data_IF_371740105777
#
_entry.id   IF_371740105777
#
_cell.length_a   1.000
_cell.length_b   1.000
_cell.length_c   1.000
_cell.angle_alpha   90.00
_cell.angle_beta   90.00
_cell.angle_gamma   90.00
#
_symmetry.space_group_name_H-M   'P 1'
#
loop_
_entity.id
_entity.type
_entity.pdbx_description
1 polymer ?
#
# COMPACT_ATOMS: atom_id res chain seq x y z
N UNK A 1 -51.24 43.53 -9.68
CA UNK A 1 -51.18 43.01 -7.88
C UNK A 1 -51.13 41.73 -8.13
N UNK A 2 -49.65 41.04 -8.15
CA UNK A 2 -49.31 39.99 -8.16
C UNK A 2 -48.20 39.77 -7.09
N UNK A 3 -48.58 39.20 -5.81
CA UNK A 3 -47.50 39.40 -4.87
C UNK A 3 -46.99 37.78 -5.31
N UNK A 4 -45.31 37.85 -5.90
CA UNK A 4 -44.84 36.68 -5.72
C UNK A 4 -44.61 35.97 -4.51
N UNK A 5 -45.49 34.52 -4.48
CA UNK A 5 -44.80 33.98 -2.84
C UNK A 5 -43.05 33.63 -3.15
N UNK A 6 -42.38 34.47 -2.27
CA UNK A 6 -40.80 33.70 -2.23
C UNK A 6 -40.74 33.03 -1.50
N UNK A 7 -40.74 31.59 -1.49
CA UNK A 7 -40.49 30.65 -0.68
C UNK A 7 -39.18 30.72 0.08
N UNK A 8 -39.43 30.70 1.40
CA UNK A 8 -38.02 30.60 2.11
C UNK A 8 -37.61 29.45 2.48
N UNK A 9 -37.44 28.80 1.19
CA UNK A 9 -36.54 27.19 1.33
C UNK A 9 -35.16 28.12 1.78
N UNK A 10 -34.64 27.31 3.31
CA UNK A 10 -33.49 27.41 3.69
C UNK A 10 -32.85 26.80 2.57
N UNK A 11 -31.22 27.71 2.35
CA UNK A 11 -30.39 26.90 1.14
C UNK A 11 -29.62 25.58 1.53
N UNK A 12 -29.67 25.04 0.46
CA UNK A 12 -29.07 23.53 0.86
C UNK A 12 -28.00 23.45 1.65
N UNK A 13 -27.67 23.07 2.69
CA UNK A 13 -26.26 23.03 3.60
C UNK A 13 -25.93 21.97 3.87
N UNK A 14 -25.20 21.00 3.13
CA UNK A 14 -24.79 19.88 3.34
C UNK A 14 -23.80 19.79 4.99
N UNK A 15 -23.66 20.86 5.58
CA UNK A 15 -23.13 20.52 6.52
C UNK A 15 -24.77 20.23 7.95
N UNK A 16 -25.55 20.32 7.21
CA UNK A 16 -27.01 19.89 8.38
C UNK A 16 -27.86 18.88 8.07
N UNK A 17 -27.13 17.59 7.15
CA UNK A 17 -27.86 16.61 6.99
C UNK A 17 -27.80 15.80 7.85
N UNK A 18 -28.55 15.43 9.22
CA UNK A 18 -28.46 14.56 10.45
C UNK A 18 -28.44 13.23 9.92
N UNK A 19 -29.22 13.18 8.47
CA UNK A 19 -29.26 12.14 8.13
C UNK A 19 -27.80 10.74 7.76
N UNK A 20 -26.76 11.82 6.72
CA UNK A 20 -25.84 11.38 6.32
C UNK A 20 -24.94 11.32 7.53
N UNK A 21 -24.95 12.07 8.58
CA UNK A 21 -24.00 12.20 9.49
C UNK A 21 -23.93 10.59 10.31
N UNK A 22 -25.28 10.33 10.45
CA UNK A 22 -25.72 9.20 11.72
C UNK A 22 -25.23 7.69 10.46
N UNK A 23 -25.84 7.83 9.11
CA UNK A 23 -25.17 6.78 8.31
C UNK A 23 -23.70 6.88 8.30
N UNK A 24 -22.99 7.80 8.18
CA UNK A 24 -21.53 7.81 8.06
C UNK A 24 -20.97 7.43 9.29
N UNK A 25 -21.73 7.88 10.48
CA UNK A 25 -21.30 7.05 11.67
C UNK A 25 -21.39 5.52 11.74
N UNK A 26 -22.36 5.37 11.48
CA UNK A 26 -22.75 3.45 11.37
C UNK A 26 -21.67 2.61 11.07
N UNK A 27 -21.52 3.31 9.53
CA UNK A 27 -20.66 2.59 8.39
C UNK A 27 -19.22 2.63 9.35
N UNK A 28 -18.56 4.06 9.90
CA UNK A 28 -17.04 4.02 10.73
C UNK A 28 -17.63 2.84 11.80
N UNK A 29 -18.33 3.12 12.99
CA UNK A 29 -18.58 1.86 13.98
C UNK A 29 -18.81 0.52 13.12
N UNK A 30 -19.13 0.30 12.25
CA UNK A 30 -19.32 -0.84 11.52
C UNK A 30 -17.86 -1.76 10.71
N UNK A 31 -17.30 -0.28 10.56
CA UNK A 31 -15.54 -0.66 9.88
C UNK A 31 -14.83 -1.13 11.15
N UNK A 32 -14.61 -0.41 12.37
CA UNK A 32 -13.98 -0.24 12.98
C UNK A 32 -14.01 -1.12 14.17
N UNK A 33 -15.26 -1.34 14.39
CA UNK A 33 -15.52 -2.18 15.68
C UNK A 33 -15.03 -3.86 15.73
N UNK A 34 -14.95 -4.50 14.75
CA UNK A 34 -14.28 -5.63 14.67
C UNK A 34 -12.19 -5.42 14.79
N UNK A 35 -11.94 -4.40 14.24
CA UNK A 35 -10.73 -3.79 14.64
C UNK A 35 -10.09 -3.53 15.76
N UNK A 36 -11.36 -2.62 16.87
CA UNK A 36 -11.31 -2.57 18.24
C UNK A 36 -11.35 -3.57 19.01
N UNK A 37 -12.47 -4.78 18.52
CA UNK A 37 -12.34 -6.01 18.89
C UNK A 37 -11.08 -6.79 19.09
N UNK A 38 -10.25 -7.06 17.90
CA UNK A 38 -9.24 -7.80 17.67
C UNK A 38 -8.41 -6.99 18.97
N UNK A 39 -8.10 -5.29 18.62
CA UNK A 39 -7.20 -5.26 19.67
C UNK A 39 -7.45 -5.52 21.16
N UNK A 40 -8.63 -4.98 21.35
CA UNK A 40 -9.19 -5.34 22.90
C UNK A 40 -8.64 -6.91 23.73
N UNK A 41 -8.93 -7.98 22.79
CA UNK A 41 -8.92 -9.19 22.69
C UNK A 41 -7.28 -9.86 22.46
N UNK A 42 -6.74 -8.69 21.83
CA UNK A 42 -5.08 -9.01 22.46
C UNK A 42 -4.73 -9.31 23.59
N UNK A 43 -5.57 -8.35 24.58
CA UNK A 43 -4.78 -8.20 26.04
C UNK A 43 -5.69 -9.43 26.69
N UNK A 44 -6.53 -10.27 26.67
CA UNK A 44 -7.13 -11.47 26.44
C UNK A 44 -6.30 -12.03 27.92
N UNK A 45 -6.58 -12.50 28.60
CA UNK A 45 -5.55 -13.43 29.76
C UNK A 45 -6.22 -15.23 29.54
N UNK A 46 -6.96 -15.36 28.91
CA UNK A 46 -7.81 -16.65 28.37
C UNK A 46 -6.96 -17.11 27.25
N UNK A 47 -6.88 -18.42 27.01
CA UNK A 47 -6.73 -19.15 25.44
C UNK A 47 -8.03 -19.16 24.52
N UNK A 48 -9.23 -18.58 24.77
CA UNK A 48 -10.10 -18.42 23.87
C UNK A 48 -10.12 -17.24 23.62
N UNK A 49 -10.58 -17.34 21.88
CA UNK A 49 -10.98 -15.93 21.64
C UNK A 49 -12.25 -15.09 21.47
N UNK A 50 -12.99 -16.04 21.87
CA UNK A 50 -14.49 -15.58 22.06
C UNK A 50 -15.03 -15.18 24.00
N UNK A 51 -13.92 -15.97 24.98
CA UNK A 51 -14.15 -15.90 26.11
C UNK A 51 -13.38 -14.92 26.73
N UNK A 52 -13.65 -13.62 27.39
CA UNK A 52 -13.31 -12.89 28.49
C UNK A 52 -12.40 -13.43 30.16
N UNK A 53 -11.02 -13.25 29.66
CA UNK A 53 -10.87 -14.07 30.97
C UNK A 53 -10.07 -13.23 31.64
N UNK A 54 -9.95 -11.67 31.48
CA UNK A 54 -9.29 -10.40 31.88
C UNK A 54 -7.90 -9.92 31.57
N UNK A 55 -7.44 -9.02 31.97
CA UNK A 55 -6.44 -8.45 31.46
C UNK A 55 -5.08 -9.05 31.31
N UNK A 56 -4.15 -9.28 30.55
CA UNK A 56 -3.13 -9.80 30.42
C UNK A 56 -2.12 -9.65 28.89
N UNK A 57 -1.16 -9.28 29.51
CA UNK A 57 0.33 -8.99 28.12
C UNK A 57 1.10 -10.53 27.72
N UNK A 58 0.27 -10.93 28.44
CA UNK A 58 1.10 -12.65 28.11
C UNK A 58 1.30 -13.01 26.31
N UNK A 59 0.26 -12.78 25.60
CA UNK A 59 -0.07 -13.00 24.37
C UNK A 59 1.37 -11.96 23.35
N UNK A 60 1.51 -10.81 23.89
CA UNK A 60 2.44 -9.84 23.50
C UNK A 60 3.84 -10.12 23.72
N UNK A 61 4.56 -11.18 25.18
CA UNK A 61 5.53 -12.00 25.18
C UNK A 61 5.94 -12.90 24.50
N UNK A 62 4.42 -14.12 24.68
CA UNK A 62 4.37 -15.39 23.33
C UNK A 62 4.41 -14.93 22.15
N UNK A 63 4.17 -13.73 21.83
CA UNK A 63 4.64 -13.41 20.41
C UNK A 63 5.55 -12.72 19.54
N UNK A 64 6.60 -12.04 21.29
CA UNK A 64 8.19 -12.03 20.90
C UNK A 64 8.67 -12.89 20.86
N UNK A 65 8.51 -14.26 21.43
CA UNK A 65 9.53 -15.21 21.83
C UNK A 65 9.16 -16.07 20.46
N UNK A 66 8.16 -15.77 19.62
CA UNK A 66 8.03 -16.65 18.96
C UNK A 66 8.82 -16.30 16.93
N UNK A 67 9.53 -17.22 16.86
CA UNK A 67 11.04 -16.87 16.38
C UNK A 67 10.35 -17.05 14.90
N UNK A 68 8.82 -17.97 14.48
CA UNK A 68 8.33 -18.11 13.32
C UNK A 68 7.80 -16.40 13.10
N UNK A 69 7.22 -16.17 13.91
CA UNK A 69 6.29 -14.85 13.79
C UNK A 69 7.84 -13.84 13.17
N UNK A 70 8.54 -13.98 14.23
CA UNK A 70 9.29 -12.73 14.44
C UNK A 70 9.85 -12.30 12.58
N UNK A 71 10.54 -14.04 12.15
CA UNK A 71 11.15 -14.08 11.12
C UNK A 71 10.70 -13.75 9.67
N UNK A 72 8.96 -14.14 9.86
CA UNK A 72 7.82 -13.32 8.80
C UNK A 72 7.98 -12.53 8.91
N UNK A 73 8.23 -11.18 10.44
CA UNK A 73 7.64 -9.76 9.72
C UNK A 73 9.08 -9.00 9.23
N UNK A 74 10.20 -10.07 10.18
CA UNK A 74 11.35 -9.33 9.30
C UNK A 74 11.08 -9.36 7.66
N UNK A 75 10.92 -10.47 7.48
CA UNK A 75 10.96 -10.60 5.74
C UNK A 75 10.19 -9.77 5.13
N UNK A 76 8.48 -9.52 5.65
CA UNK A 76 7.42 -8.46 5.44
C UNK A 76 8.24 -7.53 5.08
N UNK A 77 9.08 -6.61 6.35
CA UNK A 77 9.79 -5.61 6.27
C UNK A 77 10.56 -5.05 5.46
N UNK A 78 11.65 -6.33 4.90
CA UNK A 78 12.89 -6.30 4.29
C UNK A 78 12.00 -6.43 2.70
N UNK A 79 11.28 -7.48 2.66
CA UNK A 79 10.34 -7.01 0.46
C UNK A 79 10.03 -5.90 0.73
N UNK A 80 8.76 -5.66 1.69
CA UNK A 80 8.61 -4.44 1.17
C UNK A 80 9.33 -2.80 0.87
N UNK A 81 10.01 -2.74 1.86
CA UNK A 81 11.72 -1.93 1.78
C UNK A 81 11.82 -1.85 0.20
N UNK A 82 12.34 -3.07 -0.09
CA UNK A 82 12.98 -3.03 -1.06
C UNK A 82 12.06 -2.73 -2.54
N UNK A 83 11.04 -3.53 -2.67
CA UNK A 83 9.26 -3.24 -3.59
C UNK A 83 9.67 -1.95 -3.54
N UNK A 84 9.21 -1.71 -2.84
CA UNK A 84 8.73 0.23 -2.67
C UNK A 84 10.10 1.38 -3.55
N UNK A 85 11.18 0.86 -3.27
CA UNK A 85 12.57 1.82 -3.76
C UNK A 85 12.21 1.24 -4.77
N UNK A 86 12.18 0.06 -5.68
CA UNK A 86 12.43 -0.55 -6.84
C UNK A 86 11.51 0.38 -7.44
N UNK A 87 10.10 -0.08 -7.33
CA UNK A 87 8.74 -0.05 -7.45
C UNK A 87 8.47 1.67 -8.18
N UNK A 88 9.28 2.61 -7.04
CA UNK A 88 8.80 3.77 -7.03
C UNK A 88 10.04 4.53 -7.79
N UNK A 89 11.21 4.00 -8.04
CA UNK A 89 12.37 4.41 -9.17
C UNK A 89 11.57 4.03 -10.47
N UNK A 90 11.36 2.54 -10.53
CA UNK A 90 10.62 2.20 -11.88
C UNK A 90 9.53 3.33 -12.71
N UNK A 91 8.52 3.73 -10.99
CA UNK A 91 7.62 4.48 -11.14
C UNK A 91 7.67 5.66 -11.65
N UNK A 92 9.17 6.58 -11.10
CA UNK A 92 9.18 7.67 -11.54
C UNK A 92 9.72 8.17 -12.67
N UNK A 93 10.40 6.94 -13.53
CA UNK A 93 10.60 6.96 -14.79
C UNK A 93 9.98 6.72 -15.47
N UNK A 94 9.04 6.00 -15.37
CA UNK A 94 7.61 5.59 -16.64
C UNK A 94 6.96 7.17 -16.16
N UNK A 95 6.86 8.43 -15.09
CA UNK A 95 6.17 8.85 -15.21
C UNK A 95 6.69 10.55 -15.79
N UNK A 96 8.04 10.46 -15.47
CA UNK A 96 8.64 11.59 -16.43
C UNK A 96 8.63 10.87 -17.73
N UNK A 97 8.49 9.76 -18.17
CA UNK A 97 8.54 9.36 -19.76
C UNK A 97 7.18 9.96 -20.11
N UNK A 98 5.75 9.39 -19.46
CA UNK A 98 4.45 9.90 -19.80
C UNK A 98 4.07 11.64 -19.69
N UNK A 99 4.73 12.01 -18.61
CA UNK A 99 4.53 13.33 -18.80
C UNK A 99 4.95 14.44 -19.42
N UNK A 100 6.42 14.38 -19.80
CA UNK A 100 7.29 15.20 -20.02
C UNK A 100 7.77 15.18 -21.35
N UNK A 101 7.34 13.72 -22.16
CA UNK A 101 7.69 13.97 -23.34
C UNK A 101 6.87 14.35 -24.30
N UNK A 102 6.61 14.56 -25.50
CA UNK A 102 5.86 15.07 -26.51
C UNK A 102 5.23 13.86 -26.58
N UNK A 103 3.87 14.20 -27.04
CA UNK A 103 3.09 12.94 -27.23
C UNK A 103 3.50 12.02 -28.60
N UNK A 104 3.59 10.87 -28.54
CA UNK A 104 4.29 9.68 -29.61
C UNK A 104 3.09 8.91 -29.21
N UNK A 105 2.99 8.25 -30.48
CA UNK A 105 2.50 6.86 -31.08
C UNK A 105 2.67 5.79 -30.05
N UNK A 106 1.75 5.15 -29.48
CA UNK A 106 1.79 4.15 -28.69
C UNK A 106 1.61 4.72 -27.01
N UNK A 107 1.59 6.04 -26.74
CA UNK A 107 1.67 6.80 -24.91
C UNK A 107 -0.16 6.15 -24.00
N UNK A 108 -0.91 5.78 -24.56
CA UNK A 108 -1.87 5.34 -24.46
C UNK A 108 -1.66 4.00 -24.04
N UNK A 109 -1.11 3.10 -24.88
CA UNK A 109 -0.51 1.73 -24.69
C UNK A 109 0.53 1.56 -23.59
N UNK A 110 1.17 2.33 -23.31
CA UNK A 110 1.93 2.45 -22.32
C UNK A 110 1.72 3.01 -21.44
N UNK A 111 0.82 3.88 -20.92
CA UNK A 111 -0.10 4.18 -19.81
C UNK A 111 -1.01 2.70 -19.53
N UNK A 112 -2.12 2.40 -20.16
CA UNK A 112 -2.62 0.79 -20.37
C UNK A 112 -1.87 -0.36 -19.68
N UNK A 113 -0.73 -0.29 -19.81
CA UNK A 113 0.18 -1.85 -19.75
C UNK A 113 0.88 -1.30 -17.96
N UNK A 114 1.38 0.16 -17.77
CA UNK A 114 1.38 0.92 -16.22
C UNK A 114 0.06 0.37 -15.48
N UNK A 115 -0.50 0.45 -15.81
CA UNK A 115 -2.16 0.52 -14.63
C UNK A 115 -2.91 -0.96 -15.13
N UNK A 116 -2.23 -2.05 -15.57
CA UNK A 116 -3.27 -3.24 -15.87
C UNK A 116 -3.33 -4.29 -14.80
N UNK A 117 -2.18 -3.70 -13.80
CA UNK A 117 -2.40 -4.61 -12.50
C UNK A 117 -3.06 -4.32 -11.28
N UNK A 118 -3.67 -2.82 -11.97
CA UNK A 118 -5.01 -2.00 -11.14
C UNK A 118 -6.13 -2.63 -11.66
N UNK A 119 -6.29 -3.33 -13.15
CA UNK A 119 -7.87 -3.16 -13.36
C UNK A 119 -7.69 -5.09 -13.22
N UNK A 120 -7.14 -5.88 -13.32
CA UNK A 120 -6.70 -7.50 -13.05
C UNK A 120 -6.57 -8.01 -12.01
N UNK A 121 -7.73 -9.16 -11.58
CA UNK A 121 -7.89 -9.73 -10.30
C UNK A 121 -6.35 -9.87 -9.84
N UNK A 122 -6.14 -9.63 -8.56
CA UNK A 122 -4.58 -10.05 -8.09
C UNK A 122 -4.02 -11.22 -8.10
N UNK A 123 -4.81 -11.80 -7.94
CA UNK A 123 -4.56 -13.75 -7.94
C UNK A 123 -4.10 -13.61 -10.00
N UNK A 124 -4.89 -13.39 -10.98
CA UNK A 124 -4.45 -13.66 -12.19
C UNK A 124 -2.54 -13.03 -12.34
N UNK A 125 -2.89 -11.94 -11.97
CA UNK A 125 -1.40 -11.20 -11.55
C UNK A 125 -0.46 -12.01 -10.97
N UNK A 126 -0.49 -12.63 -10.15
CA UNK A 126 0.06 -13.44 -9.38
C UNK A 126 0.28 -15.02 -9.56
N UNK A 127 -0.77 -15.64 -10.57
CA UNK A 127 -0.67 -17.09 -11.22
C UNK A 127 0.57 -16.78 -12.47
N UNK A 128 0.79 -15.49 -12.87
CA UNK A 128 1.35 -14.87 -13.95
C UNK A 128 2.91 -14.82 -13.51
N UNK A 129 2.73 -14.56 -12.42
CA UNK A 129 4.16 -14.02 -11.77
C UNK A 129 4.26 -15.59 -11.15
N UNK A 130 3.90 -16.61 -10.59
CA UNK A 130 4.40 -17.93 -10.38
C UNK A 130 4.94 -18.43 -11.28
N UNK A 131 3.69 -18.57 -12.73
CA UNK A 131 4.26 -19.08 -14.27
C UNK A 131 5.57 -18.93 -14.21
N UNK A 132 5.99 -16.95 -14.34
CA UNK A 132 7.19 -17.23 -14.74
C UNK A 132 8.09 -16.87 -14.28
N UNK A 133 8.37 -16.69 -12.63
CA UNK A 133 9.66 -17.24 -11.63
C UNK A 133 9.35 -18.43 -11.71
N UNK A 134 8.47 -19.60 -12.00
CA UNK A 134 8.95 -21.04 -12.20
C UNK A 134 9.68 -21.48 -12.88
N UNK A 135 9.79 -20.80 -14.46
CA UNK A 135 10.27 -20.71 -15.52
C UNK A 135 11.93 -20.31 -15.03
N UNK A 136 11.97 -19.16 -14.45
CA UNK A 136 13.17 -18.57 -14.03
C UNK A 136 14.16 -19.85 -13.26
N UNK A 137 13.40 -20.22 -12.26
CA UNK A 137 13.87 -21.26 -11.25
C UNK A 137 14.12 -22.43 -11.85
N UNK A 138 13.62 -22.61 -12.42
CA UNK A 138 13.87 -23.81 -13.13
C UNK A 138 15.29 -23.87 -14.52
N UNK A 139 15.80 -23.01 -14.73
CA UNK A 139 16.48 -22.24 -15.33
C UNK A 139 17.62 -21.87 -15.08
N UNK A 140 17.92 -21.67 -13.49
CA UNK A 140 18.40 -20.59 -12.99
C UNK A 140 18.88 -21.30 -11.48
N UNK A 141 18.17 -22.41 -11.15
CA UNK A 141 18.11 -23.16 -9.87
C UNK A 141 18.06 -22.18 -8.27
N UNK A 142 17.51 -21.03 -9.08
CA UNK A 142 17.89 -20.08 -7.39
C UNK A 142 16.34 -20.18 -7.59
N UNK A 143 16.26 -19.80 -5.74
CA UNK A 143 14.80 -19.76 -4.56
C UNK A 143 15.13 -18.96 -3.90
N UNK A 144 15.55 -17.93 -4.12
CA UNK A 144 16.40 -16.61 -2.92
C UNK A 144 14.27 -15.74 -2.78
N UNK A 145 14.65 -14.91 -1.76
CA UNK A 145 13.84 -13.68 -1.57
C UNK A 145 13.74 -12.95 -2.50
N UNK A 146 14.52 -12.73 -3.71
CA UNK A 146 14.66 -11.58 -4.77
C UNK A 146 13.75 -12.11 -5.24
N UNK A 147 13.40 -13.30 -5.76
CA UNK A 147 12.04 -13.26 -6.98
C UNK A 147 10.67 -12.93 -5.92
N UNK A 148 10.46 -12.84 -4.51
CA UNK A 148 9.37 -11.92 -4.33
C UNK A 148 10.05 -10.30 -4.16
N UNK A 149 10.94 -10.05 -3.67
CA UNK A 149 11.10 -8.56 -4.25
C UNK A 149 10.77 -8.70 -5.38
N UNK A 150 11.42 -9.05 -6.46
CA UNK A 150 11.17 -8.58 -7.75
C UNK A 150 9.49 -8.99 -8.27
N UNK A 151 8.30 -9.88 -7.60
CA UNK A 151 7.32 -9.49 -7.85
C UNK A 151 6.59 -8.53 -7.58
N UNK A 152 6.23 -8.58 -6.19
CA UNK A 152 6.14 -6.88 -5.53
C UNK A 152 6.65 -6.07 -6.00
N UNK A 153 8.06 -5.77 -6.45
CA UNK A 153 8.24 -4.52 -6.95
C UNK A 153 7.42 -4.36 -8.57
N UNK A 154 7.30 -5.42 -9.55
CA UNK A 154 6.68 -5.37 -10.56
C UNK A 154 5.15 -4.43 -9.94
N UNK A 155 4.21 -5.74 -9.18
CA UNK A 155 2.76 -5.68 -8.38
C UNK A 155 2.86 -3.87 -8.22
N UNK A 156 4.04 -3.17 -7.34
CA UNK A 156 3.87 -1.76 -6.47
C UNK A 156 3.83 -0.81 -7.92
N UNK A 157 4.75 -1.13 -8.57
CA UNK A 157 4.69 0.11 -9.83
C UNK A 157 3.61 1.03 -9.80
N UNK A 158 2.14 0.62 -10.57
CA UNK A 158 1.31 1.05 -10.28
C UNK A 158 0.94 2.48 -9.44
N UNK A 159 0.86 1.32 -8.42
CA UNK A 159 0.45 2.31 -7.07
C UNK A 159 1.47 3.11 -6.89
N UNK A 160 3.22 2.86 -7.23
CA UNK A 160 4.00 4.36 -6.59
C UNK A 160 3.71 5.71 -7.87
N UNK A 161 3.13 4.45 -9.61
CA UNK A 161 2.81 5.50 -10.50
C UNK A 161 2.24 6.90 -10.39
N UNK A 162 0.97 6.47 -9.86
CA UNK A 162 -0.65 7.51 -9.85
C UNK A 162 -0.19 8.48 -9.19
N UNK A 163 0.20 8.57 -7.53
CA UNK A 163 0.85 9.70 -6.93
C UNK A 163 2.12 10.24 -7.75
N UNK A 164 2.95 10.01 -8.15
CA UNK A 164 4.06 10.81 -9.03
C UNK A 164 3.27 11.23 -10.11
N UNK A 165 2.84 10.80 -10.68
CA UNK A 165 2.06 11.14 -12.24
C UNK A 165 1.22 12.58 -11.42
N UNK A 166 0.78 12.14 -10.54
CA UNK A 166 -0.76 13.54 -10.45
C UNK A 166 0.07 14.85 -9.89
N UNK A 167 1.64 14.01 -9.41
CA UNK A 167 2.49 15.63 -9.10
C UNK A 167 3.07 16.09 -10.17
N UNK A 168 3.63 15.26 -11.13
CA UNK A 168 4.10 16.16 -12.20
C UNK A 168 3.12 16.98 -13.14
N UNK A 169 1.74 16.30 -13.04
CA UNK A 169 0.86 16.92 -13.71
C UNK A 169 0.17 18.42 -13.02
N UNK A 170 0.86 18.20 -11.63
CA UNK A 170 0.08 19.70 -10.96
C UNK A 170 1.02 20.39 -10.85
N UNK A 171 2.40 20.29 -11.14
CA UNK A 171 3.36 21.13 -11.25
C UNK A 171 3.92 22.24 -12.67
N UNK A 172 3.83 23.29 -12.22
CA UNK A 172 3.94 24.28 -13.14
C UNK A 172 4.81 24.43 -14.04
N UNK A 173 5.02 24.08 -15.47
CA UNK A 173 6.14 24.01 -16.31
C UNK A 173 6.64 24.81 -16.85
N UNK A 174 6.49 25.81 -16.50
CA UNK A 174 7.24 27.91 -16.53
C UNK A 174 8.67 28.07 -15.46
N UNK A 175 8.73 26.90 -14.28
CA UNK A 175 9.93 26.64 -13.58
C UNK A 175 10.35 25.99 -13.83
N UNK A 176 10.84 24.68 -15.31
CA UNK A 176 11.56 24.04 -15.98
C UNK A 176 11.62 24.86 -16.94
N UNK A 177 11.04 25.45 -17.99
CA UNK A 177 11.19 26.58 -18.76
C UNK A 177 11.84 27.47 -18.50
N UNK A 178 12.15 28.37 -17.32
CA UNK A 178 12.45 29.55 -16.91
C UNK A 178 14.16 28.64 -16.43
N UNK A 179 14.53 27.84 -15.93
CA UNK A 179 15.67 27.04 -15.88
C UNK A 179 16.03 26.85 -17.01
N UNK A 180 15.68 26.57 -18.42
CA UNK A 180 16.39 26.29 -19.95
C UNK A 180 16.53 27.83 -20.19
N UNK A 181 15.97 28.79 -20.01
CA UNK A 181 15.93 30.54 -20.81
C UNK A 181 17.26 30.45 -19.63
N UNK A 182 17.81 30.05 -18.71
CA UNK A 182 19.12 30.23 -18.09
C UNK A 182 20.46 29.05 -18.49
N UNK A 183 19.97 28.86 -19.31
CA UNK A 183 21.19 27.79 -19.76
C UNK A 183 21.25 26.75 -19.27
N UNK A 184 20.07 25.86 -17.98
CA UNK A 184 20.71 24.68 -17.37
C UNK A 184 19.78 23.82 -18.41
N UNK A 185 21.33 22.67 -18.18
CA UNK A 185 21.27 21.57 -18.83
C UNK A 185 19.44 20.49 -18.53
N UNK A 186 19.19 19.48 -19.45
CA UNK A 186 18.14 18.82 -18.79
C UNK A 186 18.11 18.28 -17.76
N UNK A 187 19.63 17.48 -17.05
CA UNK A 187 19.85 16.85 -15.68
C UNK A 187 19.90 18.19 -14.83
N UNK A 188 20.49 19.38 -14.85
CA UNK A 188 20.23 20.63 -14.28
C UNK A 188 18.99 20.50 -13.81
N UNK A 189 17.80 20.76 -14.33
CA UNK A 189 16.91 21.46 -14.56
C UNK A 189 16.08 20.02 -13.65
N UNK A 190 16.54 19.03 -13.95
CA UNK A 190 16.17 17.61 -13.44
C UNK A 190 16.04 17.87 -11.83
N UNK A 191 17.45 17.64 -11.46
CA UNK A 191 18.17 17.87 -10.60
C UNK A 191 17.89 18.85 -9.41
N UNK A 192 17.52 20.59 -9.71
CA UNK A 192 17.66 21.13 -9.26
C UNK A 192 16.18 21.74 -9.16
N UNK A 193 15.15 21.68 -10.23
CA UNK A 193 13.72 21.99 -9.96
C UNK A 193 12.72 21.07 -10.55
N UNK A 194 12.82 20.44 -10.43
CA UNK A 194 12.19 19.25 -11.14
C UNK A 194 12.07 17.86 -10.14
N UNK A 195 12.86 17.58 -9.37
CA UNK A 195 13.10 16.27 -8.84
C UNK A 195 12.60 16.88 -7.18
N UNK A 196 13.21 18.18 -6.78
CA UNK A 196 12.74 18.75 -5.26
C UNK A 196 11.37 18.87 -5.28
N UNK A 197 10.89 19.76 -6.12
CA UNK A 197 9.26 19.91 -6.75
C UNK A 197 8.41 18.77 -6.33
N UNK A 198 9.39 17.12 -7.06
CA UNK A 198 8.65 15.75 -7.14
C UNK A 198 8.43 14.95 -6.06
N UNK A 199 9.33 15.44 -4.93
CA UNK A 199 9.61 14.73 -3.63
C UNK A 199 8.63 14.73 -3.05
N UNK A 200 7.54 15.44 -2.88
CA UNK A 200 6.38 14.61 -2.19
C UNK A 200 5.02 13.61 -2.70
N UNK A 201 5.20 13.72 -3.89
CA UNK A 201 4.59 12.76 -5.18
C UNK A 201 5.21 11.44 -4.94
N UNK A 202 6.76 11.22 -4.95
CA UNK A 202 7.71 10.43 -4.66
C UNK A 202 7.35 9.49 -3.15
N UNK A 203 7.76 10.39 -2.05
CA UNK A 203 7.59 9.95 -0.83
C UNK A 203 6.32 9.76 -0.82
N UNK A 204 4.78 9.91 -1.26
CA UNK A 204 3.86 9.02 -1.22
C UNK A 204 3.62 8.18 -2.44
N UNK A 205 4.28 7.87 -2.84
CA UNK A 205 4.41 6.86 -4.12
C UNK A 205 5.39 5.68 -3.35
N UNK A 206 6.37 5.82 -2.74
CA UNK A 206 6.84 5.23 -1.50
C UNK A 206 6.42 4.50 -0.53
N UNK A 207 5.42 5.05 0.15
CA UNK A 207 4.83 4.86 0.90
C UNK A 207 3.19 4.01 0.84
N UNK A 208 2.94 4.04 -0.40
CA UNK A 208 1.80 3.52 -1.02
C UNK A 208 2.25 1.75 -1.54
N UNK A 209 3.15 1.80 -2.19
CA UNK A 209 4.09 0.84 -2.73
C UNK A 209 4.36 0.03 -0.97
N UNK A 210 5.14 0.46 -0.27
CA UNK A 210 5.58 -0.59 0.64
C UNK A 210 4.29 -0.66 1.55
N UNK A 211 3.39 0.41 1.89
CA UNK A 211 1.88 -0.60 2.66
C UNK A 211 1.04 -1.76 1.67
N UNK A 212 1.14 -1.46 0.57
CA UNK A 212 0.30 -2.27 -0.24
C UNK A 212 1.44 -3.78 -0.40
N UNK A 213 2.93 -3.19 -0.47
CA UNK A 213 3.16 -5.08 -0.12
C UNK A 213 3.76 -5.32 0.61
N UNK A 214 3.67 -4.75 2.40
CA UNK A 214 3.52 -5.43 3.48
C UNK A 214 1.96 -6.18 3.51
N UNK A 215 0.99 -5.23 2.96
CA UNK A 215 -0.21 -6.27 3.33
C UNK A 215 -0.39 -7.52 2.47
N UNK A 216 0.73 -7.41 1.34
CA UNK A 216 0.17 -8.57 0.15
C UNK A 216 -0.10 -9.76 0.88
N UNK A 217 -0.58 -11.09 0.68
CA UNK A 217 -1.44 -11.90 1.12
C UNK A 217 -0.91 -13.43 -0.12
N UNK A 218 -1.23 -12.75 -1.41
CA UNK A 218 -1.82 -13.43 -2.67
C UNK A 218 -0.74 -13.30 -3.40
N UNK A 219 -0.17 -12.75 -3.90
CA UNK A 219 1.45 -12.63 -4.28
C UNK A 219 2.51 -13.17 -3.79
N UNK A 220 2.62 -12.85 -2.73
CA UNK A 220 3.83 -13.79 -1.81
C UNK A 220 3.52 -15.55 -1.53
N UNK A 221 1.73 -15.73 -1.25
CA UNK A 221 1.38 -17.27 -1.42
C UNK A 221 1.87 -17.78 -2.62
N UNK A 222 1.60 -17.53 -3.58
CA UNK A 222 1.75 -17.93 -4.98
C UNK A 222 3.26 -18.11 -5.34
N UNK A 223 3.99 -17.23 -4.78
CA UNK A 223 5.65 -17.07 -5.66
C UNK A 223 6.37 -17.52 -4.66
N UNK A 224 6.32 -17.44 -3.19
CA UNK A 224 6.97 -17.62 -2.20
C UNK A 224 7.58 -19.20 -2.44
N UNK A 225 8.56 -19.28 -1.92
CA UNK A 225 9.32 -21.33 -1.34
C UNK A 225 9.03 -21.23 -0.47
N UNK A 226 9.33 -22.56 0.22
CA UNK A 226 9.24 -23.07 1.52
C UNK A 226 10.36 -22.08 2.38
N UNK A 227 9.37 -22.36 3.42
CA UNK A 227 10.38 -20.95 4.67
C UNK A 227 9.83 -19.72 4.49
N UNK A 228 9.62 -19.33 3.28
CA UNK A 228 9.62 -17.82 3.06
C UNK A 228 8.31 -17.34 3.32
N UNK A 229 7.50 -17.32 4.42
CA UNK A 229 6.39 -16.76 5.01
C UNK A 229 6.77 -15.29 5.18
N UNK A 230 6.07 -14.42 4.68
CA UNK A 230 5.71 -13.26 5.19
C UNK A 230 5.21 -13.16 6.64
N UNK A 231 4.79 -11.58 7.30
CA UNK A 231 3.70 -11.88 7.85
C UNK A 231 2.09 -12.19 8.02
N UNK A 232 1.74 -11.54 7.05
CA UNK A 232 0.13 -11.70 6.50
C UNK A 232 -0.08 -13.70 6.16
N UNK A 233 1.29 -13.87 5.46
CA UNK A 233 0.84 -15.67 5.07
C UNK A 233 0.98 -16.36 6.32
N UNK A 234 2.11 -15.87 6.90
CA UNK A 234 2.16 -16.58 8.07
C UNK A 234 0.80 -16.75 8.89
N UNK A 235 -0.01 -15.36 9.28
CA UNK A 235 -0.78 -15.24 9.65
C UNK A 235 -2.34 -15.89 8.98
N UNK A 236 -2.01 -16.04 8.37
CA UNK A 236 -3.09 -17.02 7.14
C UNK A 236 -2.93 -18.26 7.05
N UNK A 237 -1.82 -19.01 7.08
CA UNK A 237 -1.73 -20.11 7.50
C UNK A 237 -1.59 -20.52 9.01
N UNK A 238 -1.64 -19.82 9.95
CA UNK A 238 -1.81 -20.00 11.05
C UNK A 238 -3.76 -20.09 11.44
N UNK A 239 -4.05 -19.08 10.90
CA UNK A 239 -5.49 -19.15 10.98
C UNK A 239 -6.13 -20.78 10.12
N UNK A 240 -5.57 -21.18 9.67
CA UNK A 240 -6.23 -22.06 8.87
C UNK A 240 -5.66 -23.57 9.62
N UNK A 241 -5.26 -23.57 11.30
CA UNK A 241 -4.99 -24.39 11.78
C UNK A 241 -5.80 -24.60 12.87
N UNK A 242 -5.59 -23.65 13.85
CA UNK A 242 -5.80 -23.17 15.45
C UNK A 242 -5.58 -21.55 15.48
N UNK A 243 -6.49 -20.37 15.58
CA UNK A 243 -6.96 -19.19 15.75
C UNK A 243 -6.39 -19.46 17.81
N UNK A 244 -5.39 -18.80 17.71
CA UNK A 244 -4.61 -18.23 19.23
C UNK A 244 -5.23 -16.72 19.46
N UNK A 245 -5.24 -16.32 20.55
CA UNK A 245 -5.21 -14.75 20.85
C UNK A 245 -3.80 -14.69 20.86
N UNK A 246 -2.85 -15.58 20.84
CA UNK A 246 -1.36 -14.50 20.46
C UNK A 246 -1.82 -13.92 18.97
N UNK A 247 -2.33 -14.17 17.72
CA UNK A 247 -2.42 -14.38 16.78
C UNK A 247 -3.26 -12.24 16.57
N UNK A 248 -4.38 -12.06 17.52
CA UNK A 248 -4.87 -10.80 17.93
C UNK A 248 -3.67 -10.05 18.74
N UNK A 249 -2.98 -10.54 18.86
CA UNK A 249 -1.52 -10.14 19.70
C UNK A 249 -0.58 -9.22 18.20
N UNK A 250 0.09 -10.56 17.87
CA UNK A 250 0.32 -10.14 16.65
C UNK A 250 -0.10 -9.33 15.54
N UNK A 251 -1.46 -9.46 14.95
CA UNK A 251 -1.81 -8.17 14.53
C UNK A 251 -1.93 -7.02 14.91
N UNK A 252 -2.50 -6.99 16.22
CA UNK A 252 -2.31 -5.33 17.33
C UNK A 252 -1.04 -4.78 16.71
N UNK A 253 0.21 -5.57 16.92
CA UNK A 253 1.41 -4.90 17.00
C UNK A 253 1.54 -4.72 15.37
N UNK A 254 1.39 -5.44 14.30
CA UNK A 254 1.62 -5.11 12.92
C UNK A 254 0.74 -3.68 12.22
N UNK A 255 -0.87 -3.94 12.76
CA UNK A 255 -1.31 -2.47 12.71
C UNK A 255 -1.05 -1.66 13.22
N UNK A 256 0.07 -1.63 14.79
CA UNK A 256 0.15 -0.23 15.34
C UNK A 256 1.32 -0.03 14.22
N UNK A 257 2.08 -0.75 14.52
CA UNK A 257 3.14 -0.42 13.34
C UNK A 257 2.88 0.50 12.04
N UNK A 258 1.78 0.24 10.67
CA UNK A 258 1.96 0.20 10.16
C UNK A 258 1.43 2.10 10.06
N UNK A 259 0.38 2.13 11.13
CA UNK A 259 -0.26 3.29 11.53
C UNK A 259 0.67 3.94 12.00
N UNK A 260 1.75 3.82 12.72
CA UNK A 260 2.90 4.36 12.86
C UNK A 260 3.66 4.86 11.80
N UNK A 261 3.50 3.92 10.74
CA UNK A 261 5.17 4.41 9.76
C UNK A 261 4.07 5.71 8.79
N UNK A 262 2.84 4.87 8.71
CA UNK A 262 1.81 5.79 7.69
C UNK A 262 2.12 7.44 8.29
N UNK A 263 1.70 7.79 9.84
CA UNK A 263 1.50 8.98 10.31
C UNK A 263 3.15 9.30 10.54
N UNK A 264 3.93 8.78 10.48
CA UNK A 264 5.48 9.35 10.66
C UNK A 264 6.02 9.92 9.50
N UNK A 265 5.16 9.67 8.17
CA UNK A 265 5.54 9.69 6.94
C UNK A 265 4.74 11.43 6.02
N UNK A 266 3.46 11.59 7.45
CA UNK A 266 2.12 11.88 7.16
C UNK A 266 2.58 13.64 7.42
#
# INVERSE_FOLDING_TARGET
MAEAHAGTGRPFSVRRQTGFTAIAVACFIMLYLPIVTLVVYSFNAGVSIAIWEGLSWRWYQSAWQNDQARDAAMRSLVIASFAAVIATTAATMAALATTRTRHYRGLTAVYAMINTPLMVPEIVTGVALLIFFAMIKVATNYSGLAYLVAAHSAFCIPFAYLPIRARLESMDLSLERAAADLYATPWMTFRRVTLPLLWPGIIAGIMLAFVISLDDVVITELVKSGGQDTLPTYMLGQLRRVVTPEMNAISTVFLAISIALVTIFF
#
